data_IF_763660099545
#
_entry.id   IF_763660099545
#
_cell.length_a   1.000
_cell.length_b   1.000
_cell.length_c   1.000
_cell.angle_alpha   90.00
_cell.angle_beta   90.00
_cell.angle_gamma   90.00
#
_symmetry.space_group_name_H-M   'P 1'
#
loop_
_entity.id
_entity.type
_entity.pdbx_description
1 polymer ?
#
# COMPACT_ATOMS: atom_id res chain seq x y z
N UNK A 1 1.99 4.59 -5.02
CA UNK A 1 1.78 5.51 -4.09
C UNK A 1 0.89 6.47 -4.01
N UNK A 2 0.56 7.47 -4.93
CA UNK A 2 -0.41 8.54 -5.11
C UNK A 2 -1.48 7.80 -5.11
N UNK A 3 -2.17 6.76 -5.25
CA UNK A 3 -3.39 6.44 -5.15
C UNK A 3 -3.51 5.90 -3.59
N UNK A 4 -2.66 5.37 -3.02
CA UNK A 4 -2.61 4.92 -1.43
C UNK A 4 -3.13 6.21 -0.77
N UNK A 5 -2.18 7.53 -1.02
CA UNK A 5 -2.51 8.69 -0.56
C UNK A 5 -3.67 9.13 -0.85
N UNK A 6 -4.49 9.22 -2.09
CA UNK A 6 -5.64 9.47 -1.95
C UNK A 6 -6.64 8.63 -1.38
N UNK A 7 -6.30 7.52 -1.61
CA UNK A 7 -7.63 6.41 -0.82
C UNK A 7 -7.09 7.10 1.28
N UNK A 8 -6.38 7.67 1.49
CA UNK A 8 -6.34 7.82 3.09
C UNK A 8 -5.03 6.88 3.81
N UNK A 9 -5.07 6.17 2.78
CA UNK A 9 -3.36 5.62 3.71
C UNK A 9 -2.43 6.24 3.51
N UNK A 10 -1.93 5.58 4.78
CA UNK A 10 -0.70 6.86 5.43
C UNK A 10 0.89 5.26 5.48
N UNK A 11 1.78 5.89 5.27
CA UNK A 11 2.74 5.31 5.92
C UNK A 11 3.14 4.90 7.41
N UNK A 12 3.06 3.00 7.50
CA UNK A 12 2.90 3.13 9.08
C UNK A 12 4.55 2.81 9.81
N UNK A 13 5.00 2.34 8.75
CA UNK A 13 6.62 2.13 8.87
C UNK A 13 7.63 1.91 7.95
N UNK A 14 8.90 1.81 7.65
CA UNK A 14 10.01 1.62 6.92
C UNK A 14 10.22 0.35 7.26
N UNK A 15 10.01 -0.73 6.67
CA UNK A 15 10.66 -2.26 6.79
C UNK A 15 12.12 -2.15 5.82
N UNK A 16 12.90 -3.09 6.05
CA UNK A 16 14.15 -3.27 5.16
C UNK A 16 13.73 -2.65 3.36
N UNK A 17 13.55 -3.22 2.75
CA UNK A 17 12.52 -3.43 1.59
C UNK A 17 11.81 -3.26 0.62
N UNK A 18 10.71 -2.42 1.65
CA UNK A 18 9.95 -2.15 1.55
C UNK A 18 8.99 -1.69 2.70
N UNK A 19 8.01 -0.64 2.38
CA UNK A 19 7.28 0.23 3.01
C UNK A 19 5.82 -0.93 3.35
N UNK A 20 5.54 -0.35 4.88
CA UNK A 20 4.65 -1.07 5.23
C UNK A 20 3.14 0.42 5.22
N UNK A 21 2.83 0.55 4.42
CA UNK A 21 1.22 0.88 4.66
C UNK A 21 0.15 0.62 5.41
N UNK A 22 -0.70 1.41 6.03
CA UNK A 22 -1.79 1.18 6.71
C UNK A 22 -3.08 1.94 6.28
N UNK A 23 -4.03 1.60 5.96
CA UNK A 23 -5.55 1.95 5.23
C UNK A 23 -6.17 2.51 6.68
N UNK A 24 -6.42 3.45 7.56
CA UNK A 24 -7.06 3.88 8.77
C UNK A 24 -8.71 3.42 8.56
N UNK A 25 -8.89 3.58 7.42
CA UNK A 25 -10.92 2.76 7.05
C UNK A 25 -11.26 1.89 7.88
N UNK A 26 -10.05 1.26 7.99
CA UNK A 26 -10.32 -0.72 8.26
C UNK A 26 -9.28 -1.26 8.77
N UNK A 27 -8.11 -0.24 9.60
CA UNK A 27 -7.21 -0.85 9.77
C UNK A 27 -6.05 -1.99 9.04
N UNK A 28 -6.19 -2.40 7.86
CA UNK A 28 -5.66 -3.40 7.10
C UNK A 28 -4.33 -2.64 6.70
N UNK A 29 -3.14 -2.96 6.54
CA UNK A 29 -1.87 -3.02 6.39
C UNK A 29 -0.94 -4.09 4.97
N UNK A 30 -0.30 -3.27 4.32
CA UNK A 30 0.33 -4.28 3.49
C UNK A 30 1.30 -3.80 2.84
N UNK A 31 2.40 -4.22 2.59
CA UNK A 31 3.70 -3.93 2.22
C UNK A 31 3.83 -3.27 0.63
N UNK A 32 4.96 -2.57 0.67
CA UNK A 32 4.55 -1.84 -0.48
C UNK A 32 5.80 -1.56 -1.32
N UNK A 33 6.44 -2.23 -2.25
CA UNK A 33 8.01 -1.85 -2.50
C UNK A 33 8.57 -0.75 -2.59
N UNK A 34 9.59 -0.14 -2.71
CA UNK A 34 9.84 1.21 -2.87
C UNK A 34 10.68 1.56 -4.06
N UNK A 35 10.34 0.53 -5.06
CA UNK A 35 10.86 0.70 -6.23
C UNK A 35 9.55 1.15 -7.57
N UNK A 36 9.90 1.85 -8.72
CA UNK A 36 8.96 2.19 -9.55
C UNK A 36 8.27 1.70 -10.28
N UNK A 37 8.79 0.51 -10.65
CA UNK A 37 8.35 -0.71 -11.35
C UNK A 37 7.51 -1.60 -10.30
N UNK A 38 6.24 -0.99 -10.58
CA UNK A 38 5.44 -2.41 -9.93
C UNK A 38 4.40 -2.85 -10.98
N UNK A 39 4.21 -4.45 -10.84
CA UNK A 39 3.00 -5.29 -11.98
C UNK A 39 2.42 -4.41 -11.32
N UNK A 40 1.26 -4.05 -12.71
CA UNK A 40 -0.35 -4.09 -12.00
C UNK A 40 -1.00 -5.08 -11.17
N UNK A 41 -0.36 -6.08 -11.41
CA UNK A 41 -1.14 -7.53 -10.41
C UNK A 41 -0.68 -7.27 -9.22
N UNK A 42 0.36 -6.70 -8.59
CA UNK A 42 0.94 -6.56 -7.42
C UNK A 42 0.05 -5.02 -7.16
N UNK A 43 -0.07 -4.53 -7.70
CA UNK A 43 -1.42 -2.90 -7.26
C UNK A 43 -2.48 -3.41 -7.09
N UNK A 44 -3.00 -4.40 -7.58
CA UNK A 44 -4.54 -5.22 -7.40
C UNK A 44 -4.26 -5.91 -6.36
N UNK A 45 -3.65 -6.67 -6.03
CA UNK A 45 -3.19 -7.38 -5.01
C UNK A 45 -2.96 -6.42 -3.75
N UNK A 46 -2.28 -5.35 -3.33
CA UNK A 46 -1.85 -4.23 -2.71
C UNK A 46 -3.63 -3.64 -2.48
N UNK A 47 -4.09 -3.22 -3.64
CA UNK A 47 -5.78 -2.48 -3.38
C UNK A 47 -6.74 -3.37 -2.54
N UNK A 48 -6.67 -5.08 -2.73
CA UNK A 48 -7.64 -5.83 -2.35
C UNK A 48 -6.58 -6.06 -0.83
N UNK A 49 -5.44 -5.97 -0.66
CA UNK A 49 -5.30 -6.36 1.04
C UNK A 49 -5.81 -5.01 1.81
N UNK A 50 -5.56 -3.41 1.07
CA UNK A 50 -5.81 -2.71 1.94
C UNK A 50 -7.55 -2.14 1.46
N UNK A 51 -8.32 -3.59 1.46
CA UNK A 51 -9.67 -2.79 1.26
C UNK A 51 -9.83 -1.60 0.10
N UNK A 52 -9.50 -1.40 -0.84
CA UNK A 52 -9.52 -0.26 -1.76
C UNK A 52 -10.08 -0.59 -2.85
N UNK A 53 -10.99 -0.03 -3.52
CA UNK A 53 -11.86 -0.52 -4.76
C UNK A 53 -11.68 0.62 -5.74
#
# INVERSE_FOLDING_TARGET
MRELVNAGCYLKRHGGNHDIYTNPKNGRSAPIPRHTEIKESLCELIRKQLGIK
#
